data_IF_639855203290
#
_entry.id   IF_639855203290
#
_cell.length_a   1.000
_cell.length_b   1.000
_cell.length_c   1.000
_cell.angle_alpha   90.00
_cell.angle_beta   90.00
_cell.angle_gamma   90.00
#
_symmetry.space_group_name_H-M   'P 1'
#
loop_
_entity.id
_entity.type
_entity.pdbx_description
1 polymer ?
#
# COMPACT_ATOMS: atom_id res chain seq x y z
N UNK A 1 -2.81 -17.63 0.26
CA UNK A 1 -2.01 -16.53 0.98
C UNK A 1 -2.86 -15.06 0.50
N UNK A 2 -3.68 -14.81 1.37
CA UNK A 2 -4.37 -13.18 1.02
C UNK A 2 -3.04 -12.09 0.65
N UNK A 3 -4.24 -11.43 -0.12
CA UNK A 3 -2.84 -10.66 -0.35
C UNK A 3 -3.44 -8.77 -0.44
N UNK A 4 -3.39 -8.11 0.58
CA UNK A 4 -3.46 -6.53 1.07
C UNK A 4 -3.21 -5.69 0.02
N UNK A 5 -3.82 -4.75 -0.30
CA UNK A 5 -3.43 -3.12 -0.75
C UNK A 5 -3.46 -2.55 0.28
N UNK A 6 -2.49 -1.47 0.77
CA UNK A 6 -2.79 -0.18 1.68
C UNK A 6 -2.22 0.73 0.34
N UNK A 7 -2.90 1.99 0.91
CA UNK A 7 -2.34 3.34 0.47
C UNK A 7 -1.98 4.18 1.22
N UNK A 8 -1.08 4.68 1.32
CA UNK A 8 -0.72 5.66 2.71
C UNK A 8 0.56 6.74 2.06
N UNK A 9 1.21 7.59 2.89
CA UNK A 9 1.79 8.77 2.74
C UNK A 9 3.39 8.18 3.25
N UNK A 10 4.51 8.26 3.10
CA UNK A 10 5.81 8.02 3.13
C UNK A 10 6.09 9.32 4.07
N UNK A 11 7.89 9.15 5.03
CA UNK A 11 8.09 10.18 5.73
C UNK A 11 8.35 11.75 4.83
N UNK A 12 8.25 10.96 3.49
CA UNK A 12 8.43 12.48 2.01
C UNK A 12 7.22 12.89 1.86
N UNK A 13 5.86 12.68 2.48
CA UNK A 13 4.75 12.65 1.85
C UNK A 13 4.41 12.56 0.87
N UNK A 14 4.65 11.48 0.33
CA UNK A 14 4.80 10.85 -1.27
C UNK A 14 3.65 9.54 -0.93
N UNK A 15 2.25 9.67 -1.57
CA UNK A 15 1.75 8.63 -1.10
C UNK A 15 2.47 7.43 -2.62
N UNK A 16 2.19 6.39 -1.35
CA UNK A 16 2.53 5.09 -2.04
C UNK A 16 1.47 3.80 -1.61
N UNK A 17 1.24 2.91 -2.65
CA UNK A 17 0.62 1.94 -3.06
C UNK A 17 0.95 0.60 -2.53
N UNK A 18 0.91 0.16 -1.84
CA UNK A 18 1.56 -0.95 -0.83
C UNK A 18 0.68 -2.43 -0.87
N UNK A 19 1.22 -3.71 -1.70
CA UNK A 19 0.69 -4.55 -1.54
C UNK A 19 1.81 -5.57 -0.37
N UNK A 20 1.17 -6.25 0.55
CA UNK A 20 1.66 -7.19 1.45
C UNK A 20 0.62 -8.53 1.85
N UNK A 21 1.89 -9.38 2.17
CA UNK A 21 0.92 -10.59 2.87
C UNK A 21 1.44 -11.05 4.32
N UNK A 22 0.04 -11.07 5.06
CA UNK A 22 0.29 -11.55 6.17
C UNK A 22 1.01 -13.00 6.39
N UNK A 23 2.08 -12.97 6.97
CA UNK A 23 3.23 -14.05 7.42
C UNK A 23 2.90 -14.31 8.51
N UNK A 24 1.78 -15.23 8.85
CA UNK A 24 1.38 -15.78 10.29
C UNK A 24 1.40 -15.14 11.40
N UNK A 25 2.33 -15.13 12.39
CA UNK A 25 3.00 -14.50 13.60
C UNK A 25 4.37 -13.70 13.38
N UNK A 26 4.88 -13.79 12.27
CA UNK A 26 5.92 -13.39 11.87
C UNK A 26 6.11 -12.18 11.34
N UNK A 27 4.53 -11.44 11.04
CA UNK A 27 4.29 -10.02 10.71
C UNK A 27 4.16 -9.94 9.10
N UNK A 28 4.60 -8.80 8.56
CA UNK A 28 3.84 -8.25 6.95
C UNK A 28 5.48 -8.62 6.06
N UNK A 29 4.94 -9.25 5.33
CA UNK A 29 5.66 -9.55 3.85
C UNK A 29 5.33 -7.75 3.21
N UNK A 30 6.41 -7.13 2.81
CA UNK A 30 5.83 -6.13 1.34
C UNK A 30 6.01 -7.07 0.02
N UNK A 31 4.98 -7.35 -0.60
CA UNK A 31 5.44 -7.74 -1.91
C UNK A 31 5.39 -6.73 -2.95
N UNK A 32 5.04 -5.94 -3.01
CA UNK A 32 5.09 -4.46 -3.98
C UNK A 32 5.06 -3.01 -2.86
N UNK A 33 6.01 -1.93 -3.46
CA UNK A 33 5.85 -0.69 -2.59
C UNK A 33 6.51 0.42 -3.85
N UNK A 34 5.32 1.19 -4.40
CA UNK A 34 5.65 1.71 -5.40
C UNK A 34 4.94 2.86 -5.45
N UNK A 35 5.10 4.24 -5.85
CA UNK A 35 4.40 5.76 -5.79
C UNK A 35 2.95 5.41 -6.55
N UNK A 36 1.86 5.56 -5.76
CA UNK A 36 0.33 5.79 -6.11
C UNK A 36 0.42 6.33 -7.36
N UNK A 37 -0.10 6.11 -8.62
CA UNK A 37 -0.87 6.71 -9.63
C UNK A 37 -1.88 7.53 -9.40
N UNK A 38 -2.38 8.22 -10.48
CA UNK A 38 -2.88 9.63 -10.03
C UNK A 38 -4.62 9.03 -9.94
N UNK A 39 -4.58 7.79 -10.86
CA UNK A 39 -5.91 6.74 -10.25
C UNK A 39 -6.13 6.70 -9.26
N UNK A 40 -4.79 5.63 -8.37
CA UNK A 40 -5.28 5.32 -7.10
C UNK A 40 -5.19 6.34 -6.09
N UNK A 41 -4.58 7.64 -6.15
CA UNK A 41 -4.54 8.93 -5.47
C UNK A 41 -6.04 8.91 -5.73
N UNK A 42 -6.57 9.57 -6.59
CA UNK A 42 -7.78 9.90 -6.78
C UNK A 42 -9.15 9.14 -5.88
N UNK A 43 -9.02 7.58 -6.13
CA UNK A 43 -9.84 6.34 -5.39
C UNK A 43 -9.50 6.75 -3.84
N UNK A 44 -8.41 7.04 -3.37
CA UNK A 44 -8.15 6.66 -1.68
C UNK A 44 -8.83 8.34 -1.40
N UNK A 45 -8.49 9.46 -2.13
CA UNK A 45 -9.22 10.78 -1.58
C UNK A 45 -10.66 10.74 -1.65
N UNK A 46 -11.23 10.24 -2.14
CA UNK A 46 -12.48 10.25 -2.55
C UNK A 46 -13.55 9.16 -1.93
N UNK A 47 -12.51 7.89 -1.40
CA UNK A 47 -13.31 7.02 -0.56
C UNK A 47 -13.66 7.45 0.83
#
# INVERSE_FOLDING_TARGET
EARDAIIGFDRSSRLLFVVHIQQDDAGIRIISARKATNSERYDHEHS
#
